data_IF_336793026332
#
_entry.id   IF_336793026332
#
_cell.length_a   1.000
_cell.length_b   1.000
_cell.length_c   1.000
_cell.angle_alpha   90.00
_cell.angle_beta   90.00
_cell.angle_gamma   90.00
#
_symmetry.space_group_name_H-M   'P 1'
#
loop_
_entity.id
_entity.type
_entity.pdbx_description
1 polymer ?
#
# COMPACT_ATOMS: atom_id res chain seq x y z
N UNK A 1 0.60 -14.91 21.67
CA UNK A 1 1.03 -13.79 20.23
C UNK A 1 0.59 -14.29 19.29
N UNK A 2 0.08 -13.41 18.37
CA UNK A 2 -0.27 -13.66 17.16
C UNK A 2 1.04 -13.91 16.51
N UNK A 3 0.86 -15.17 15.48
CA UNK A 3 2.06 -15.45 14.55
C UNK A 3 2.53 -14.23 13.73
N UNK A 4 3.74 -13.98 13.10
CA UNK A 4 4.42 -12.65 12.71
C UNK A 4 2.91 -12.81 11.24
N UNK A 5 2.84 -11.86 10.70
CA UNK A 5 2.45 -11.87 9.29
C UNK A 5 3.34 -11.55 8.22
N UNK A 6 2.92 -12.54 6.76
CA UNK A 6 3.62 -12.71 6.16
C UNK A 6 4.07 -11.79 5.00
N UNK A 7 5.39 -11.71 4.69
CA UNK A 7 5.61 -10.24 4.10
C UNK A 7 5.19 -10.79 2.31
N UNK A 8 5.07 -9.68 1.94
CA UNK A 8 4.54 -9.08 0.70
C UNK A 8 5.03 -9.67 -0.57
N UNK A 9 6.16 -10.04 -0.27
CA UNK A 9 7.00 -11.11 -1.59
C UNK A 9 6.55 -12.69 -1.04
N UNK A 10 5.74 -13.30 -0.46
CA UNK A 10 5.20 -14.35 -0.38
C UNK A 10 3.89 -14.63 -1.41
N UNK A 11 4.34 -15.91 -1.16
CA UNK A 11 2.98 -16.63 -2.06
C UNK A 11 1.66 -16.05 -1.78
N UNK A 12 0.73 -15.60 -2.77
CA UNK A 12 -0.12 -15.13 -2.62
C UNK A 12 -1.36 -16.14 -2.73
N UNK A 13 -2.67 -16.06 -2.35
CA UNK A 13 -3.71 -17.17 -3.07
C UNK A 13 -4.73 -15.96 -4.23
N UNK A 14 -4.24 -14.69 -3.31
CA UNK A 14 -5.35 -13.75 -4.15
C UNK A 14 -4.70 -12.42 -3.76
N UNK A 15 -4.97 -11.40 -4.85
CA UNK A 15 -4.71 -9.69 -4.63
C UNK A 15 -5.95 -9.22 -4.98
N UNK A 16 -6.78 -7.97 -3.97
CA UNK A 16 -7.63 -7.50 -3.77
C UNK A 16 -7.48 -6.12 -4.25
N UNK A 17 -8.26 -5.70 -5.37
CA UNK A 17 -7.74 -4.18 -5.76
C UNK A 17 -9.34 -3.72 -5.59
N UNK A 18 -9.41 -2.49 -5.33
CA UNK A 18 -10.60 -1.43 -5.71
C UNK A 18 -10.92 -0.98 -6.66
N UNK A 19 -11.79 -0.53 -7.50
CA UNK A 19 -12.23 -0.38 -9.06
C UNK A 19 -12.77 1.30 -8.89
N UNK A 20 -12.15 2.19 -9.47
CA UNK A 20 -12.96 3.43 -9.29
C UNK A 20 -14.38 3.40 -9.68
N UNK A 21 -15.38 3.60 -8.96
CA UNK A 21 -16.37 3.34 -9.09
C UNK A 21 -17.65 5.06 -9.24
N UNK A 22 -17.23 5.93 -8.23
CA UNK A 22 -18.06 7.00 -7.86
C UNK A 22 -17.53 8.42 -8.58
N UNK A 23 -18.51 8.51 -9.77
CA UNK A 23 -18.28 9.56 -10.59
C UNK A 23 -18.00 10.92 -9.67
N UNK A 24 -18.85 11.28 -9.05
CA UNK A 24 -18.97 12.37 -8.26
C UNK A 24 -17.60 12.61 -7.33
N UNK A 25 -16.42 11.65 -6.95
CA UNK A 25 -15.76 11.56 -6.63
C UNK A 25 -14.43 11.61 -7.34
N UNK A 26 -14.57 11.30 -8.09
CA UNK A 26 -13.50 11.06 -9.31
C UNK A 26 -13.29 12.04 -10.31
N UNK A 27 -14.91 12.48 -10.81
CA UNK A 27 -14.80 13.68 -11.23
C UNK A 27 -14.19 13.11 -12.79
N UNK A 28 -13.76 14.79 -13.33
CA UNK A 28 -13.30 14.02 -14.51
C UNK A 28 -11.67 13.12 -14.68
N UNK A 29 -11.21 13.10 -13.62
CA UNK A 29 -10.20 11.39 -13.37
C UNK A 29 -10.42 10.17 -13.46
N UNK A 30 -12.42 9.64 -13.55
CA UNK A 30 -12.75 8.47 -13.31
C UNK A 30 -12.24 8.11 -14.25
N UNK A 31 -12.36 8.34 -15.54
CA UNK A 31 -12.55 7.30 -16.94
C UNK A 31 -11.02 6.79 -16.91
N UNK A 32 -10.02 8.05 -16.70
CA UNK A 32 -8.14 7.70 -16.68
C UNK A 32 -8.01 7.09 -15.49
N UNK A 33 -8.58 7.00 -13.87
CA UNK A 33 -7.96 6.20 -13.27
C UNK A 33 -8.81 4.81 -13.33
N UNK A 34 -9.72 4.58 -14.07
CA UNK A 34 -10.32 3.28 -14.50
C UNK A 34 -9.49 2.46 -15.42
N UNK A 35 -8.37 3.55 -16.96
CA UNK A 35 -7.44 3.50 -17.28
C UNK A 35 -6.21 2.50 -16.68
N UNK A 36 -5.54 3.42 -14.99
CA UNK A 36 -4.75 2.81 -14.87
C UNK A 36 -4.96 1.85 -14.17
N UNK A 37 -5.86 1.21 -13.41
CA UNK A 37 -6.38 0.50 -12.60
C UNK A 37 -6.94 -0.75 -13.63
N UNK A 38 -7.13 -0.63 -14.85
CA UNK A 38 -7.58 -1.60 -15.93
C UNK A 38 -6.14 -2.10 -15.92
N UNK A 39 -4.83 -1.54 -16.56
CA UNK A 39 -3.44 -1.88 -16.83
C UNK A 39 -2.49 -2.60 -15.45
N UNK A 40 -2.99 -1.90 -14.09
CA UNK A 40 -3.15 -2.51 -13.04
C UNK A 40 -3.44 -4.11 -12.78
N UNK A 41 -4.86 -4.53 -12.93
CA UNK A 41 -5.39 -5.73 -12.72
C UNK A 41 -5.24 -6.55 -14.42
N UNK A 42 -4.75 -6.14 -15.15
CA UNK A 42 -4.13 -6.96 -16.22
C UNK A 42 -2.91 -7.34 -15.99
N UNK A 43 -2.25 -6.67 -15.88
CA UNK A 43 -0.62 -7.01 -14.89
C UNK A 43 -0.48 -7.85 -13.86
N UNK A 44 -1.35 -7.61 -13.07
CA UNK A 44 -1.83 -8.36 -11.63
C UNK A 44 -1.94 -10.46 -12.43
N UNK A 45 -2.86 -10.09 -12.95
CA UNK A 45 -3.40 -11.25 -13.69
C UNK A 45 -2.62 -12.27 -14.64
N UNK A 46 -1.73 -11.43 -15.31
CA UNK A 46 -0.94 -11.93 -16.18
C UNK A 46 0.57 -12.23 -15.65
N UNK A 47 1.73 -11.49 -16.03
CA UNK A 47 2.73 -11.49 -15.54
C UNK A 47 3.06 -11.56 -14.33
N UNK A 48 2.34 -10.91 -13.15
CA UNK A 48 1.97 -11.25 -12.27
C UNK A 48 1.34 -12.31 -11.43
N UNK A 49 1.25 -12.94 -12.20
CA UNK A 49 0.38 -14.55 -11.70
C UNK A 49 -0.22 -14.67 -10.52
N UNK A 50 -1.26 -13.54 -10.37
CA UNK A 50 -2.23 -13.09 -9.37
C UNK A 50 -3.47 -13.84 -9.41
N UNK A 51 -4.54 -14.24 -8.63
CA UNK A 51 -6.13 -14.22 -8.76
C UNK A 51 -6.56 -12.82 -8.31
N UNK A 52 -6.74 -11.98 -9.09
CA UNK A 52 -7.44 -10.77 -8.84
C UNK A 52 -8.77 -10.77 -8.23
N UNK A 53 -9.20 -10.29 -6.76
CA UNK A 53 -10.33 -10.16 -6.85
C UNK A 53 -10.74 -8.18 -7.08
N UNK A 54 -11.47 -8.35 -7.79
CA UNK A 54 -11.54 -6.81 -8.46
C UNK A 54 -13.07 -5.91 -7.59
N UNK A 55 -12.99 -5.41 -6.62
CA UNK A 55 -13.95 -4.84 -6.08
C UNK A 55 -14.30 -3.56 -6.11
N UNK A 56 -16.07 -3.53 -6.86
CA UNK A 56 -16.60 -2.60 -7.32
C UNK A 56 -17.38 -1.90 -7.04
N UNK A 57 -17.71 -0.62 -6.40
CA UNK A 57 -18.54 -0.15 -5.54
C UNK A 57 -19.69 0.70 -5.75
N UNK A 58 -19.93 0.65 -7.09
CA UNK A 58 -21.31 0.87 -7.97
C UNK A 58 -22.05 -0.10 -8.91
N UNK A 59 -23.15 -0.03 -9.11
CA UNK A 59 -23.79 -1.50 -9.93
C UNK A 59 -23.84 -0.78 -11.20
N UNK A 60 -23.41 0.19 -11.85
CA UNK A 60 -23.19 0.83 -12.89
C UNK A 60 -22.07 0.27 -13.33
N UNK A 61 -21.10 1.06 -12.66
CA UNK A 61 -19.46 0.62 -12.45
C UNK A 61 -19.32 -1.09 -12.81
N UNK A 62 -20.07 -2.04 -11.97
CA UNK A 62 -19.62 -3.32 -11.53
C UNK A 62 -20.11 -3.88 -13.34
N UNK A 63 -21.19 -3.36 -13.60
CA UNK A 63 -21.37 -3.95 -14.87
C UNK A 63 -20.70 -3.59 -16.19
N UNK A 64 -20.13 -2.30 -16.01
CA UNK A 64 -18.92 -2.13 -17.38
C UNK A 64 -17.73 -2.50 -16.74
N UNK A 65 -17.27 -2.88 -15.41
CA UNK A 65 -15.76 -3.72 -14.92
C UNK A 65 -16.51 -5.20 -16.04
N UNK A 66 -17.21 -5.79 -15.45
CA UNK A 66 -17.76 -7.05 -16.09
C UNK A 66 -17.27 -6.88 -17.31
N UNK A 67 -17.75 -6.08 -18.16
CA UNK A 67 -17.73 -6.13 -19.43
C UNK A 67 -16.60 -6.06 -19.86
N UNK A 68 -15.33 -5.30 -19.31
CA UNK A 68 -14.18 -4.62 -19.19
C UNK A 68 -12.76 -5.82 -18.81
N UNK A 69 -13.28 -6.60 -18.44
CA UNK A 69 -12.40 -8.29 -17.66
C UNK A 69 -13.51 -8.99 -18.29
N UNK A 70 -13.92 -9.16 -19.41
CA UNK A 70 -15.16 -10.21 -19.56
C UNK A 70 -14.02 -11.11 -20.35
N UNK A 71 -13.74 -12.30 -20.04
CA UNK A 71 -12.74 -13.57 -20.84
C UNK A 71 -11.00 -13.37 -20.38
N UNK A 72 -10.84 -12.20 -19.53
CA UNK A 72 -9.60 -12.24 -18.73
C UNK A 72 -9.42 -13.27 -17.44
N UNK A 73 -8.73 -14.27 -17.74
CA UNK A 73 -8.43 -15.27 -16.99
C UNK A 73 -7.49 -14.49 -15.30
N UNK A 74 -7.84 -15.03 -14.30
CA UNK A 74 -7.75 -14.40 -13.15
C UNK A 74 -8.06 -13.71 -12.71
N UNK A 75 -9.13 -12.78 -13.04
CA UNK A 75 -9.69 -11.92 -12.77
C UNK A 75 -11.03 -12.28 -12.24
N UNK A 76 -11.53 -12.01 -10.85
CA UNK A 76 -12.90 -12.32 -10.48
C UNK A 76 -13.58 -10.87 -10.07
N UNK A 77 -14.85 -10.08 -10.73
CA UNK A 77 -15.38 -8.77 -10.87
C UNK A 77 -16.30 -8.76 -9.57
N UNK A 78 -16.21 -8.50 -8.57
CA UNK A 78 -17.01 -8.53 -7.29
C UNK A 78 -17.41 -7.17 -6.93
N UNK A 79 -19.12 -7.28 -6.39
CA UNK A 79 -19.91 -6.03 -5.90
C UNK A 79 -19.27 -5.99 -4.42
N UNK A 80 -18.94 -4.72 -4.41
CA UNK A 80 -18.82 -4.13 -2.95
C UNK A 80 -19.49 -3.42 -2.54
N UNK A 81 -19.19 -2.57 -1.39
CA UNK A 81 -20.01 -1.07 -0.85
C UNK A 81 -18.57 -0.66 0.08
N UNK A 82 -18.38 0.43 -0.58
CA UNK A 82 -17.15 1.14 -0.09
C UNK A 82 -17.39 3.00 -0.89
N UNK A 83 -17.14 4.01 0.18
CA UNK A 83 -16.93 5.14 -0.40
C UNK A 83 -15.87 5.47 -1.37
N UNK A 84 -14.61 5.17 -1.13
CA UNK A 84 -13.14 4.70 -2.00
C UNK A 84 -12.44 3.46 -2.54
N UNK A 85 -11.53 3.64 -3.17
CA UNK A 85 -10.71 2.14 -3.76
C UNK A 85 -9.54 1.78 -2.74
N UNK A 86 -9.27 2.66 -2.04
CA UNK A 86 -8.39 2.70 -0.72
C UNK A 86 -8.27 1.25 0.42
N UNK A 87 -8.23 -0.26 -0.65
CA UNK A 87 -8.91 -1.24 0.14
C UNK A 87 -7.22 -1.83 1.11
N UNK A 88 -6.23 -1.22 0.95
CA UNK A 88 -4.93 -0.96 1.71
C UNK A 88 -5.39 -0.81 3.49
N UNK A 89 -5.67 0.00 2.88
CA UNK A 89 -6.57 1.08 4.77
C UNK A 89 -7.77 0.41 5.04
N UNK A 90 -8.79 0.13 4.50
CA UNK A 90 -9.72 -0.24 4.51
C UNK A 90 -10.64 -1.59 4.85
N UNK A 91 -9.65 -2.46 4.39
CA UNK A 91 -9.43 -3.77 4.23
C UNK A 91 -8.67 -4.18 5.39
N UNK A 92 -8.96 -5.73 5.62
CA UNK A 92 -8.31 -6.36 6.76
C UNK A 92 -6.64 -6.59 6.79
N UNK A 93 -5.89 -6.83 7.06
CA UNK A 93 -4.19 -7.41 6.91
C UNK A 93 -4.79 -9.01 7.70
N UNK A 94 -4.08 -9.46 6.47
CA UNK A 94 -3.83 -11.14 6.45
C UNK A 94 -3.09 -11.75 6.89
N UNK A 95 -3.67 -12.59 7.89
CA UNK A 95 -2.62 -13.73 8.86
C UNK A 95 -2.04 -14.66 7.75
N UNK A 96 -0.99 -15.62 8.09
CA UNK A 96 -0.34 -16.35 7.43
C UNK A 96 -1.57 -17.87 7.27
N UNK A 97 -1.60 -18.59 6.28
CA UNK A 97 -2.44 -19.43 5.67
C UNK A 97 -3.90 -19.48 5.36
N UNK A 98 -4.54 -17.87 5.84
CA UNK A 98 -5.53 -17.63 5.19
C UNK A 98 -6.78 -17.37 6.03
N UNK A 99 -6.48 -18.50 7.50
CA UNK A 99 -7.40 -18.27 8.61
C UNK A 99 -8.14 -17.30 9.01
N UNK A 100 -7.71 -16.42 9.09
CA UNK A 100 -7.56 -15.32 10.38
C UNK A 100 -7.10 -13.84 9.55
N UNK A 101 -7.91 -12.68 9.39
CA UNK A 101 -7.13 -11.60 9.37
C UNK A 101 -7.37 -10.58 10.64
N UNK A 102 -6.34 -10.11 11.04
CA UNK A 102 -6.72 -8.35 11.63
C UNK A 102 -7.56 -7.41 11.27
N UNK A 103 -8.76 -6.91 11.76
CA UNK A 103 -9.33 -6.02 11.26
C UNK A 103 -9.50 -4.43 12.14
N UNK A 104 -8.94 -3.76 12.00
CA UNK A 104 -8.81 -2.81 12.26
C UNK A 104 -9.98 -1.79 12.38
N UNK A 105 -10.74 -0.48 13.44
CA UNK A 105 -10.99 0.48 13.00
C UNK A 105 -10.42 1.75 11.90
N UNK A 106 -11.03 1.67 11.06
CA UNK A 106 -11.05 3.13 10.07
C UNK A 106 -11.74 4.37 10.31
N UNK A 107 -11.13 5.18 9.95
CA UNK A 107 -11.48 6.39 10.52
C UNK A 107 -11.58 8.02 9.58
N UNK A 108 -11.46 7.66 8.51
CA UNK A 108 -11.22 8.25 7.28
C UNK A 108 -9.71 9.38 7.99
N UNK A 109 -8.44 8.76 8.11
CA UNK A 109 -7.49 9.25 7.74
C UNK A 109 -7.36 10.01 9.07
N UNK A 110 -8.08 9.71 10.33
CA UNK A 110 -8.05 10.91 11.32
C UNK A 110 -9.49 11.81 11.16
N UNK A 111 -10.58 11.52 10.84
CA UNK A 111 -11.54 12.51 10.04
C UNK A 111 -11.22 13.39 9.35
N UNK A 112 -10.33 13.33 8.01
CA UNK A 112 -10.26 13.92 7.27
C UNK A 112 -10.97 13.82 6.04
N UNK A 113 -11.79 12.59 5.98
CA UNK A 113 -12.68 11.79 4.76
C UNK A 113 -13.90 11.27 5.51
N UNK A 114 -14.98 11.19 5.44
CA UNK A 114 -16.19 10.77 6.30
C UNK A 114 -16.70 10.28 4.87
N UNK A 115 -16.34 9.00 4.30
CA UNK A 115 -16.52 8.08 3.02
C UNK A 115 -17.80 7.06 3.69
N UNK A 116 -18.98 6.35 3.12
CA UNK A 116 -19.95 5.88 3.67
C UNK A 116 -19.41 4.51 3.08
N UNK A 117 -19.76 3.52 4.22
CA UNK A 117 -19.08 2.34 4.00
C UNK A 117 -17.97 1.85 3.96
N UNK A 118 -16.73 2.10 4.17
CA UNK A 118 -14.98 2.65 4.54
C UNK A 118 -15.22 1.86 5.31
N UNK A 119 -15.45 1.81 6.59
CA UNK A 119 -15.32 0.83 7.81
C UNK A 119 -15.84 -0.30 8.05
N UNK A 120 -16.78 -0.90 6.64
CA UNK A 120 -17.17 -1.77 6.68
C UNK A 120 -16.64 -3.00 5.37
N UNK A 121 -15.55 -2.46 4.81
CA UNK A 121 -14.52 -3.09 4.03
C UNK A 121 -13.67 -4.13 4.39
N UNK A 122 -13.45 -4.19 5.59
CA UNK A 122 -12.52 -5.12 6.16
C UNK A 122 -13.99 -6.70 6.58
N UNK A 123 -15.03 -6.08 6.72
CA UNK A 123 -16.01 -7.37 6.93
C UNK A 123 -16.19 -7.86 5.46
N UNK A 124 -16.35 -7.26 4.36
CA UNK A 124 -16.56 -7.41 3.46
C UNK A 124 -15.68 -8.67 2.55
N UNK A 125 -14.35 -8.42 2.44
CA UNK A 125 -13.25 -8.80 2.15
C UNK A 125 -13.15 -9.93 3.01
N UNK A 126 -13.40 -9.81 4.40
CA UNK A 126 -13.08 -11.06 5.54
C UNK A 126 -14.38 -11.98 5.19
N UNK A 127 -15.69 -11.83 4.80
CA UNK A 127 -16.51 -12.49 4.40
C UNK A 127 -16.20 -13.52 3.21
N UNK A 128 -15.96 -12.17 1.92
CA UNK A 128 -15.73 -13.08 0.76
C UNK A 128 -14.47 -13.93 0.45
N UNK A 129 -13.32 -13.60 1.66
CA UNK A 129 -12.13 -14.36 1.41
C UNK A 129 -12.49 -15.87 2.39
N UNK A 130 -13.35 -15.95 2.97
CA UNK A 130 -14.39 -16.81 4.00
C UNK A 130 -13.30 -17.13 4.87
N UNK A 131 -12.46 -16.07 5.33
CA UNK A 131 -11.55 -15.96 7.04
C UNK A 131 -12.15 -15.24 8.28
N UNK A 132 -11.78 -15.46 8.98
CA UNK A 132 -12.89 -15.32 10.25
C UNK A 132 -11.29 -14.11 10.74
N UNK A 133 -12.59 -12.88 11.33
CA UNK A 133 -11.61 -11.36 11.29
C UNK A 133 -11.35 -11.57 12.89
N UNK A 134 -9.95 -11.05 13.37
CA UNK A 134 -9.57 -11.00 14.70
C UNK A 134 -9.83 -9.14 14.92
N UNK A 135 -10.54 -8.72 15.41
CA UNK A 135 -10.89 -7.27 15.55
C UNK A 135 -10.00 -6.86 16.94
N UNK A 136 -9.77 -5.10 16.39
CA UNK A 136 -9.09 -4.43 17.40
C UNK A 136 -9.42 -2.89 17.29
N UNK A 137 -9.86 -2.64 18.89
CA UNK A 137 -10.58 -1.37 18.48
C UNK A 137 -9.32 -0.53 18.68
N UNK A 138 -8.84 -0.10 17.78
CA UNK A 138 -7.82 0.47 17.61
C UNK A 138 -7.65 1.14 16.08
N UNK A 139 -7.26 1.99 15.44
CA UNK A 139 -7.56 2.86 14.39
C UNK A 139 -5.94 2.62 13.81
N UNK A 140 -6.26 1.86 12.65
CA UNK A 140 -4.88 1.70 11.91
C UNK A 140 -5.00 1.00 10.31
N UNK A 141 -4.82 2.01 9.74
CA UNK A 141 -4.30 1.75 7.85
C UNK A 141 -3.05 0.72 7.80
N UNK A 142 -3.54 0.06 6.95
CA UNK A 142 -2.20 -1.40 6.45
C UNK A 142 -1.27 -0.46 5.86
N UNK A 143 -1.42 0.64 5.35
CA UNK A 143 -0.90 1.79 4.48
C UNK A 143 0.66 2.43 5.37
N UNK A 144 -0.39 2.64 6.50
CA UNK A 144 0.93 2.95 7.98
C UNK A 144 1.91 2.06 8.33
N UNK A 145 1.81 1.05 7.60
CA UNK A 145 2.65 -0.52 7.98
C UNK A 145 3.20 -1.16 7.21
N UNK A 146 4.32 -1.59 7.32
CA UNK A 146 4.96 -2.35 6.56
C UNK A 146 5.88 -3.83 7.30
N UNK A 147 5.99 -4.27 6.56
CA UNK A 147 6.77 -5.52 7.18
C UNK A 147 7.26 -6.78 6.94
N UNK A 148 8.48 -7.56 7.19
CA UNK A 148 9.49 -8.04 6.91
C UNK A 148 8.69 -10.02 6.82
N UNK A 149 7.57 -10.17 7.09
CA UNK A 149 7.07 -11.88 7.36
C UNK A 149 7.94 -12.17 8.46
N UNK A 150 8.71 -11.95 9.14
CA UNK A 150 9.32 -12.15 10.57
C UNK A 150 9.31 -11.35 11.67
N UNK A 151 8.50 -10.44 11.79
CA UNK A 151 8.30 -9.94 13.02
C UNK A 151 9.02 -8.91 13.08
N UNK A 152 9.41 -7.99 12.10
CA UNK A 152 10.05 -6.07 12.13
C UNK A 152 8.93 -5.76 11.25
N UNK A 153 8.31 -4.73 11.74
CA UNK A 153 7.29 -3.49 10.97
C UNK A 153 8.21 -2.29 11.43
N UNK A 154 7.49 -1.64 10.20
CA UNK A 154 8.45 -0.40 9.48
C UNK A 154 7.09 0.41 9.59
N UNK A 155 6.75 1.99 10.41
CA UNK A 155 6.29 2.84 10.20
C UNK A 155 6.63 3.75 11.13
N UNK A 156 5.65 5.63 10.32
CA UNK A 156 6.23 6.39 10.88
C UNK A 156 5.45 6.89 12.37
N UNK A 157 6.33 7.91 12.80
CA UNK A 157 5.49 8.78 13.89
C UNK A 157 4.78 9.46 13.56
N UNK A 158 4.71 10.16 12.58
CA UNK A 158 4.23 11.17 12.10
C UNK A 158 2.54 10.99 11.79
N UNK A 159 2.44 9.74 11.59
CA UNK A 159 1.09 8.55 11.09
C UNK A 159 0.75 8.22 12.37
N UNK A 160 1.43 7.07 13.54
CA UNK A 160 0.69 6.48 13.93
C UNK A 160 0.69 6.71 15.67
N UNK A 161 1.44 7.73 15.78
CA UNK A 161 1.46 8.69 17.21
C UNK A 161 0.81 9.76 16.96
N UNK A 162 0.20 10.23 15.76
CA UNK A 162 -0.72 11.32 15.60
C UNK A 162 -2.41 11.36 16.54
N UNK A 163 -2.59 12.04 17.15
CA UNK A 163 -3.64 12.27 17.97
C UNK A 163 -5.00 11.61 17.55
N UNK A 164 -4.64 12.63 15.69
CA UNK A 164 -6.20 12.41 15.30
C UNK A 164 -6.04 10.54 14.96
N UNK A 165 -5.42 9.48 15.14
CA UNK A 165 -5.62 8.31 15.09
C UNK A 165 -6.52 7.46 16.62
N UNK A 166 -5.56 7.68 17.92
CA UNK A 166 -5.31 6.46 18.98
C UNK A 166 -5.13 7.72 20.16
N UNK A 167 -5.29 9.14 19.59
CA UNK A 167 -5.22 10.09 20.73
C UNK A 167 -3.81 10.37 21.46
N UNK A 168 -3.93 9.61 23.12
CA UNK A 168 -2.40 9.51 23.44
C UNK A 168 -1.47 8.51 22.96
N UNK A 169 -1.63 7.88 21.97
CA UNK A 169 -0.71 6.42 22.15
C UNK A 169 1.28 7.01 22.34
N UNK A 170 1.69 6.04 22.92
CA UNK A 170 3.51 6.23 22.72
C UNK A 170 3.28 5.04 21.95
N UNK A 171 5.13 4.77 21.32
CA UNK A 171 5.88 4.00 20.93
C UNK A 171 4.92 2.60 21.36
N UNK A 172 5.48 2.59 22.85
CA UNK A 172 4.92 1.26 23.72
C UNK A 172 3.63 0.84 24.04
N UNK A 173 2.81 1.66 23.59
CA UNK A 173 1.61 1.78 23.27
C UNK A 173 1.27 1.20 21.71
N UNK A 174 1.86 1.65 20.95
CA UNK A 174 1.72 1.24 19.70
C UNK A 174 2.24 0.16 19.40
N UNK A 175 3.36 -0.32 19.93
CA UNK A 175 4.26 -1.59 19.76
C UNK A 175 3.20 -2.71 20.99
N UNK A 176 2.28 -2.67 21.47
CA UNK A 176 1.93 -3.39 22.60
C UNK A 176 0.78 -3.68 21.69
N UNK A 177 0.12 -2.70 20.72
CA UNK A 177 -0.68 -3.27 19.45
C UNK A 177 -0.39 -4.09 18.65
N UNK A 178 0.41 -3.48 18.07
CA UNK A 178 1.36 -4.42 16.96
C UNK A 178 1.80 -5.62 17.29
N UNK A 179 2.05 -6.16 18.17
CA UNK A 179 2.53 -7.31 18.70
C UNK A 179 1.12 -8.11 18.72
N UNK A 180 0.10 -7.54 19.80
CA UNK A 180 -1.28 -8.69 19.73
C UNK A 180 -1.70 -8.93 18.22
N UNK A 181 -1.66 -7.67 17.75
CA UNK A 181 -2.79 -8.07 16.31
C UNK A 181 -2.06 -8.56 15.60
N UNK A 182 -0.47 -8.35 15.27
CA UNK A 182 0.00 -9.31 13.92
C UNK A 182 1.47 -9.88 14.20
N UNK A 183 1.88 -10.06 15.82
CA UNK A 183 3.02 -10.69 15.98
C UNK A 183 4.03 -9.80 16.01
N UNK A 184 3.83 -8.78 15.66
CA UNK A 184 5.13 -7.56 15.59
C UNK A 184 6.22 -8.28 16.57
N UNK A 185 7.36 -8.26 16.79
CA UNK A 185 8.50 -8.74 17.81
C UNK A 185 9.34 -7.29 17.80
N UNK A 186 9.34 -6.75 16.72
CA UNK A 186 10.07 -5.19 16.75
C UNK A 186 9.68 -4.06 15.87
N UNK A 187 9.60 -2.63 16.21
CA UNK A 187 9.05 -1.98 14.95
C UNK A 187 9.96 -1.22 14.90
N UNK A 188 10.58 -0.76 13.53
CA UNK A 188 11.23 0.37 13.47
C UNK A 188 10.32 1.64 12.84
N UNK A 189 10.76 2.74 13.82
CA UNK A 189 10.27 3.65 13.76
C UNK A 189 11.33 5.04 12.73
N UNK A 190 10.18 5.76 11.76
CA UNK A 190 11.05 6.71 10.79
C UNK A 190 9.76 8.10 11.85
N UNK A 191 10.53 9.17 10.82
CA UNK A 191 9.72 10.72 11.54
C UNK A 191 8.92 10.25 10.68
N UNK A 192 9.10 11.85 9.76
CA UNK A 192 7.61 12.10 8.77
C UNK A 192 7.93 11.59 7.29
N UNK A 193 6.57 11.66 7.21
CA UNK A 193 6.45 11.23 5.59
C UNK A 193 6.76 12.45 4.77
N UNK A 194 5.87 12.12 3.68
CA UNK A 194 6.14 13.26 2.08
C UNK A 194 5.21 14.29 2.75
N UNK A 195 5.91 15.38 2.10
CA UNK A 195 5.39 16.58 1.73
C UNK A 195 3.48 16.66 1.13
N UNK A 196 2.64 16.82 1.60
CA UNK A 196 1.38 17.34 1.57
C UNK A 196 0.69 16.31 1.54
N UNK A 197 0.95 14.66 1.99
CA UNK A 197 0.78 13.22 2.13
C UNK A 197 -0.89 13.48 3.06
N UNK A 198 -1.88 13.49 2.27
CA UNK A 198 -3.08 13.02 2.80
C UNK A 198 -3.51 12.20 4.12
N UNK A 199 -2.64 10.86 4.36
CA UNK A 199 -2.22 9.81 5.40
C UNK A 199 -1.65 9.96 6.37
N UNK A 200 -1.14 11.62 6.75
CA UNK A 200 -0.28 12.12 7.88
C UNK A 200 1.20 11.32 7.77
N UNK A 201 2.02 10.85 6.42
CA UNK A 201 3.05 9.98 6.11
C UNK A 201 2.75 8.83 6.17
N UNK A 202 1.98 8.01 5.36
CA UNK A 202 2.06 6.52 5.70
C UNK A 202 3.68 5.93 5.21
N UNK A 203 3.61 4.90 5.94
CA UNK A 203 5.09 4.21 5.56
C UNK A 203 5.23 3.70 3.92
N UNK A 204 4.15 3.39 3.32
CA UNK A 204 3.92 2.71 2.14
C UNK A 204 4.64 3.63 0.80
N UNK A 205 4.54 4.83 1.36
CA UNK A 205 4.88 5.86 0.14
C UNK A 205 6.70 6.37 0.40
N UNK A 206 6.61 5.84 1.72
CA UNK A 206 8.40 6.20 2.50
C UNK A 206 9.19 4.98 2.11
N UNK A 207 8.99 3.99 2.91
CA UNK A 207 10.11 2.87 2.35
C UNK A 207 9.27 1.78 2.95
N UNK A 208 10.03 0.28 2.19
CA UNK A 208 9.14 -0.81 2.07
C UNK A 208 10.29 -1.80 1.69
N UNK A 209 10.04 -2.79 2.89
CA UNK A 209 10.65 -4.67 3.27
C UNK A 209 10.89 -5.03 1.79
N UNK A 210 11.84 -5.02 0.65
CA UNK A 210 12.06 -5.79 -0.45
C UNK A 210 12.71 -7.66 -0.17
N UNK A 211 13.48 -7.44 0.75
CA UNK A 211 13.87 -8.88 1.26
C UNK A 211 14.05 -8.72 3.01
N UNK A 212 14.49 -9.76 3.69
CA UNK A 212 14.91 -9.88 4.54
C UNK A 212 15.80 -9.34 5.21
N UNK A 213 15.61 -7.99 6.09
CA UNK A 213 16.78 -7.00 6.22
C UNK A 213 17.07 -6.28 5.02
N UNK A 214 16.54 -5.85 3.94
CA UNK A 214 16.91 -4.67 3.19
C UNK A 214 15.52 -4.47 3.28
N UNK A 215 15.66 -2.95 3.04
CA UNK A 215 14.78 -1.73 3.17
C UNK A 215 14.71 -0.61 1.45
N UNK A 216 14.00 -0.50 0.73
CA UNK A 216 13.79 0.07 0.28
C UNK A 216 13.66 1.59 0.54
N UNK A 217 13.83 2.56 -0.03
CA UNK A 217 13.52 3.80 0.26
C UNK A 217 13.69 5.16 -0.98
N UNK A 218 13.17 6.22 -1.19
CA UNK A 218 13.87 6.86 -2.02
C UNK A 218 15.15 7.55 -2.04
N UNK A 219 16.01 7.79 -3.00
CA UNK A 219 16.74 9.21 -3.36
C UNK A 219 15.92 9.87 -4.36
N UNK A 220 15.98 11.15 -3.62
CA UNK A 220 15.57 12.36 -4.13
C UNK A 220 16.14 12.64 -5.88
N UNK A 221 15.20 12.88 -7.06
CA UNK A 221 15.55 12.88 -7.75
C UNK A 221 14.95 14.36 -8.86
N UNK A 222 16.15 15.12 -9.51
CA UNK A 222 16.02 16.32 -10.15
C UNK A 222 16.53 16.85 -8.66
N UNK A 223 16.40 18.55 -9.04
CA UNK A 223 17.37 19.87 -8.16
C UNK A 223 16.30 20.21 -7.34
N UNK A 224 15.00 20.45 -7.26
CA UNK A 224 14.14 21.17 -6.96
C UNK A 224 13.27 19.50 -6.20
N UNK A 225 13.29 18.24 -5.69
CA UNK A 225 12.71 17.58 -5.10
C UNK A 225 12.33 17.59 -4.00
N UNK A 226 10.87 17.72 -3.68
CA UNK A 226 10.55 18.41 -2.58
C UNK A 226 10.63 17.74 -0.99
N UNK A 227 11.14 16.22 -1.18
CA UNK A 227 11.21 15.61 -0.29
C UNK A 227 12.89 14.96 0.01
N UNK A 228 13.53 15.74 -0.35
CA UNK A 228 15.00 15.15 -0.44
C UNK A 228 15.74 15.15 1.19
N UNK A 229 15.55 16.03 1.87
CA UNK A 229 15.77 15.97 3.39
C UNK A 229 15.08 14.83 4.17
N UNK A 230 13.73 14.50 3.72
CA UNK A 230 12.94 13.28 4.14
C UNK A 230 13.34 12.34 4.33
N UNK A 231 13.60 11.80 3.00
CA UNK A 231 14.50 10.26 2.00
C UNK A 231 16.02 10.22 2.77
N UNK A 232 16.91 11.66 3.35
CA UNK A 232 18.42 11.33 3.61
C UNK A 232 18.09 11.12 4.62
N UNK A 233 16.97 11.56 5.40
CA UNK A 233 16.67 11.40 7.09
C UNK A 233 16.69 9.50 6.93
N UNK A 234 15.28 9.54 6.48
CA UNK A 234 14.77 8.26 6.22
C UNK A 234 15.74 6.95 6.23
N UNK A 235 16.49 7.33 5.04
CA UNK A 235 17.78 6.30 4.81
C UNK A 235 18.91 6.50 6.04
N UNK A 236 18.77 7.66 6.56
CA UNK A 236 19.85 7.64 7.68
C UNK A 236 19.54 7.00 9.33
N UNK A 237 18.51 6.97 9.00
CA UNK A 237 17.72 6.22 9.87
C UNK A 237 17.72 4.76 10.22
N UNK A 238 17.21 4.27 8.95
CA UNK A 238 17.28 2.86 8.57
C UNK A 238 18.72 2.22 8.72
N UNK A 239 19.41 2.96 8.36
CA UNK A 239 21.20 1.97 8.53
C UNK A 239 21.33 2.14 9.89
N UNK A 240 20.63 2.76 10.89
CA UNK A 240 21.22 3.12 12.31
C UNK A 240 19.98 1.30 12.70
N UNK A 241 19.44 1.07 12.35
CA UNK A 241 18.68 -0.17 12.93
C UNK A 241 18.82 -1.28 12.48
N UNK A 242 18.56 -2.08 13.48
CA UNK A 242 18.25 -3.82 12.66
C UNK A 242 16.96 -4.18 13.12
N UNK A 243 16.82 -5.31 12.39
CA UNK A 243 15.45 -6.23 12.49
C UNK A 243 15.44 -6.72 13.51
N UNK A 244 14.10 -7.08 13.75
CA UNK A 244 13.71 -8.54 15.04
C UNK A 244 14.70 -9.78 14.59
N UNK A 245 15.18 -9.90 14.01
CA UNK A 245 16.24 -11.40 13.95
C UNK A 245 18.00 -10.47 14.46
N UNK A 246 17.82 -9.33 14.55
CA UNK A 246 19.42 -8.73 15.22
C UNK A 246 20.29 -8.30 13.65
N UNK A 247 19.43 -8.42 12.57
CA UNK A 247 20.43 -7.89 11.27
C UNK A 247 20.46 -6.49 11.01
N UNK A 248 21.81 -5.92 10.65
CA UNK A 248 21.44 -4.55 10.19
C UNK A 248 20.59 -4.37 9.12
N UNK A 249 19.67 -3.55 8.96
CA UNK A 249 19.40 -2.48 7.88
C UNK A 249 20.22 -2.18 6.50
N UNK A 250 20.13 -3.47 5.53
CA UNK A 250 20.38 -2.66 4.24
C UNK A 250 19.17 -1.89 3.46
N UNK A 251 20.04 -1.10 3.02
CA UNK A 251 19.17 0.25 2.28
C UNK A 251 18.97 0.17 0.76
N UNK A 252 17.87 0.15 0.10
CA UNK A 252 18.16 0.31 -1.34
C UNK A 252 17.79 1.41 -1.82
N UNK A 253 18.77 2.38 -2.33
CA UNK A 253 18.38 3.58 -2.75
C UNK A 253 17.51 3.44 -4.02
N UNK A 254 16.25 4.27 -4.22
CA UNK A 254 15.46 4.21 -5.14
C UNK A 254 15.15 5.15 -5.78
N UNK A 255 15.70 5.95 -7.15
CA UNK A 255 14.67 7.16 -7.69
C UNK A 255 13.42 7.73 -7.25
N UNK A 256 13.26 8.77 -6.55
CA UNK A 256 12.14 9.28 -6.41
C UNK A 256 11.46 9.81 -8.20
N UNK A 257 9.70 10.32 -8.35
CA UNK A 257 9.30 10.75 -9.18
C UNK A 257 10.22 11.70 -9.62
N UNK A 258 10.84 12.66 -8.27
CA UNK A 258 10.92 14.00 -8.52
C UNK A 258 9.45 14.80 -7.78
N UNK A 259 9.72 16.17 -8.29
CA UNK A 259 8.60 17.13 -8.17
C UNK A 259 7.29 16.86 -8.62
N UNK A 260 6.17 16.37 -8.29
CA UNK A 260 4.96 16.13 -9.24
C UNK A 260 4.33 17.00 -8.72
N UNK A 261 3.31 18.03 -9.55
CA UNK A 261 2.55 18.91 -8.76
C UNK A 261 0.86 18.91 -9.43
N UNK A 262 -0.52 18.88 -8.73
CA UNK A 262 -1.65 19.18 -9.16
C UNK A 262 -2.09 20.84 -9.06
N UNK A 263 -3.09 21.00 -10.09
CA UNK A 263 -2.86 22.58 -9.86
C UNK A 263 -2.01 23.34 -8.98
N UNK A 264 -0.83 23.39 -9.05
CA UNK A 264 0.19 23.76 -8.42
C UNK A 264 0.61 23.50 -6.74
N UNK A 265 -0.03 22.97 -6.53
CA UNK A 265 0.54 21.92 -5.45
C UNK A 265 0.87 20.52 -5.20
N UNK A 266 2.23 20.63 -4.86
CA UNK A 266 2.73 19.24 -4.72
C UNK A 266 2.15 18.30 -3.97
N UNK A 267 1.81 16.91 -4.73
CA UNK A 267 1.18 16.12 -4.65
C UNK A 267 2.18 14.53 -4.02
N UNK A 268 2.16 14.04 -3.08
CA UNK A 268 2.55 13.10 -2.67
C UNK A 268 3.39 11.72 -3.35
N UNK A 269 3.65 11.87 -4.68
CA UNK A 269 3.81 10.88 -5.43
C UNK A 269 4.89 9.93 -4.78
N UNK A 270 4.77 8.70 -5.03
CA UNK A 270 6.20 7.96 -4.77
C UNK A 270 6.50 6.63 -5.30
N UNK A 271 7.35 6.22 -5.78
CA UNK A 271 7.92 4.89 -6.19
C UNK A 271 7.75 3.71 -5.66
N UNK A 272 7.64 4.20 -4.20
CA UNK A 272 7.57 3.17 -2.95
C UNK A 272 6.60 2.53 -2.52
N UNK A 273 5.35 3.66 -3.66
CA UNK A 273 4.05 2.86 -3.61
C UNK A 273 3.85 1.64 -4.59
N UNK A 274 4.92 0.38 -5.12
CA UNK A 274 5.12 -0.39 -6.03
C UNK A 274 4.09 -1.58 -5.33
N UNK A 275 3.43 -2.34 -6.07
CA UNK A 275 3.01 -4.01 -5.63
C UNK A 275 4.12 -4.83 -5.91
N UNK A 276 3.87 -6.13 -4.84
CA UNK A 276 4.88 -6.99 -5.03
C UNK A 276 3.89 -8.16 -5.30
N UNK A 277 3.63 -8.55 -6.43
CA UNK A 277 3.02 -9.88 -7.00
C UNK A 277 3.97 -11.33 -7.04
N UNK A 278 3.06 -11.95 -7.12
CA UNK A 278 3.85 -13.41 -7.43
C UNK A 278 4.72 -13.88 -8.39
N UNK A 279 4.56 -12.99 -9.73
CA UNK A 279 5.34 -12.79 -11.02
C UNK A 279 5.94 -11.60 -11.10
N UNK A 280 5.39 -10.90 -10.45
CA UNK A 280 6.20 -9.51 -11.14
C UNK A 280 6.03 -8.18 -9.92
N UNK A 281 6.64 -6.99 -10.19
CA UNK A 281 6.24 -6.38 -8.84
C UNK A 281 6.18 -5.14 -9.93
N UNK A 282 5.13 -4.50 -9.64
CA UNK A 282 4.39 -3.13 -10.34
C UNK A 282 4.75 -1.97 -9.38
N UNK A 283 5.26 -1.12 -10.72
CA UNK A 283 5.87 0.07 -9.95
C UNK A 283 4.52 1.25 -10.58
N UNK A 284 4.44 2.12 -9.54
CA UNK A 284 3.56 3.44 -10.21
C UNK A 284 4.69 4.53 -10.85
N UNK A 285 4.54 4.89 -11.75
CA UNK A 285 5.14 6.11 -12.40
C UNK A 285 3.82 7.21 -12.81
N UNK A 286 5.02 8.09 -12.78
CA UNK A 286 4.22 9.84 -12.80
C UNK A 286 4.95 11.15 -14.36
N UNK A 287 4.97 10.11 -15.11
CA UNK A 287 5.66 11.48 -16.09
C UNK A 287 7.06 11.10 -16.53
N UNK A 288 7.98 10.85 -15.65
CA UNK A 288 9.50 10.99 -15.42
C UNK A 288 10.08 9.71 -16.11
N UNK A 289 10.25 9.43 -17.41
CA UNK A 289 10.48 8.07 -17.92
C UNK A 289 11.74 7.35 -17.55
N UNK A 290 12.84 8.99 -17.05
CA UNK A 290 14.30 8.35 -16.64
C UNK A 290 14.39 7.89 -15.16
N UNK A 291 13.67 8.88 -14.27
CA UNK A 291 13.31 8.65 -12.98
C UNK A 291 12.42 6.58 -12.78
N UNK A 292 11.49 6.41 -13.81
CA UNK A 292 11.14 5.56 -13.48
C UNK A 292 11.86 4.14 -14.33
N UNK A 293 12.86 4.33 -14.95
CA UNK A 293 13.51 3.46 -15.47
C UNK A 293 14.57 2.57 -14.73
N UNK A 294 15.57 3.95 -13.95
CA UNK A 294 16.05 3.73 -13.28
C UNK A 294 15.86 3.13 -11.70
N UNK A 295 14.22 3.80 -11.32
CA UNK A 295 13.48 2.65 -10.51
C UNK A 295 13.47 1.16 -10.70
N UNK A 296 13.04 0.87 -11.34
CA UNK A 296 12.77 -0.45 -12.34
C UNK A 296 13.91 -1.00 -12.52
N UNK A 297 15.29 -0.05 -12.60
CA UNK A 297 16.34 -0.83 -12.44
C UNK A 297 17.29 -1.56 -10.92
N UNK A 298 16.59 -0.48 -9.86
CA UNK A 298 17.31 -0.46 -8.50
C UNK A 298 16.26 -1.62 -8.31
N UNK A 299 14.83 -1.72 -8.10
CA UNK A 299 13.86 -2.80 -7.37
C UNK A 299 14.38 -4.11 -8.44
N UNK A 300 15.09 -4.30 -9.83
CA UNK A 300 15.32 -5.55 -10.29
C UNK A 300 16.42 -6.17 -9.73
N UNK A 301 17.49 -5.24 -8.53
CA UNK A 301 18.20 -5.50 -8.31
C UNK A 301 18.16 -6.87 -6.94
N UNK A 302 16.59 -6.38 -6.53
CA UNK A 302 16.50 -7.06 -5.15
C UNK A 302 15.15 -8.28 -5.32
N UNK A 303 14.43 -8.39 -7.24
CA UNK A 303 13.83 -9.22 -7.72
C UNK A 303 14.23 -9.96 -8.87
N UNK A 304 14.97 -10.64 -8.69
CA UNK A 304 15.18 -10.93 -9.96
C UNK A 304 14.67 -12.13 -10.59
N UNK A 305 13.80 -12.43 -9.77
CA UNK A 305 13.24 -13.34 -10.28
C UNK A 305 11.68 -12.98 -10.91
N UNK A 306 11.41 -11.51 -10.95
CA UNK A 306 10.23 -11.29 -10.81
C UNK A 306 10.48 -9.92 -12.07
N UNK A 307 9.17 -9.99 -12.60
CA UNK A 307 9.42 -8.88 -13.64
C UNK A 307 9.17 -7.43 -13.50
N UNK A 308 9.80 -6.70 -13.28
CA UNK A 308 9.71 -5.51 -12.98
C UNK A 308 8.72 -4.71 -13.88
N UNK A 309 7.44 -4.13 -13.64
CA UNK A 309 6.67 -3.16 -14.73
C UNK A 309 6.26 -2.29 -14.06
N UNK A 310 6.66 -1.02 -14.50
CA UNK A 310 6.28 -0.10 -14.69
C UNK A 310 4.80 0.83 -15.16
N UNK A 311 3.92 1.05 -14.27
CA UNK A 311 2.86 1.59 -14.99
C UNK A 311 2.13 3.12 -14.74
N UNK A 312 1.64 3.98 -15.66
CA UNK A 312 1.21 5.15 -15.14
C UNK A 312 0.78 5.30 -14.10
N UNK A 313 0.16 5.93 -13.13
CA UNK A 313 -0.87 6.07 -11.83
C UNK A 313 -0.88 7.38 -11.72
N UNK A 314 -1.17 8.68 -12.23
CA UNK A 314 -1.41 9.64 -12.17
C UNK A 314 -2.36 9.96 -11.95
N UNK A 315 -3.74 9.81 -12.63
CA UNK A 315 -4.90 9.97 -12.21
C UNK A 315 -5.44 8.86 -11.05
N UNK A 316 -4.85 7.51 -10.64
CA UNK A 316 -5.30 7.19 -9.43
C UNK A 316 -4.38 7.99 -8.22
N UNK A 317 -3.30 8.63 -8.29
CA UNK A 317 -2.52 9.73 -6.88
C UNK A 317 -3.34 10.89 -7.27
N UNK A 318 -4.03 11.80 -8.23
CA UNK A 318 -4.85 12.52 -8.11
C UNK A 318 -5.88 12.33 -6.73
N UNK A 319 -6.38 10.86 -6.98
CA UNK A 319 -7.47 10.55 -5.69
C UNK A 319 -6.68 10.22 -3.83
N UNK A 320 -5.15 10.59 -4.09
CA UNK A 320 -4.74 10.75 -2.96
C UNK A 320 -3.53 9.48 -2.52
N UNK A 321 -3.44 8.73 -3.54
CA UNK A 321 -2.74 7.48 -3.65
C UNK A 321 -2.42 6.89 -4.29
N UNK A 322 -2.02 5.54 -4.57
CA UNK A 322 -1.09 4.85 -5.47
C UNK A 322 -2.00 2.99 -5.88
N UNK A 323 -0.76 2.56 -6.50
CA UNK A 323 -1.14 0.93 -6.67
C UNK A 323 -1.38 0.18 -4.92
N UNK A 324 -0.52 0.47 -4.57
CA UNK A 324 -0.46 -0.28 -3.10
C UNK A 324 -1.44 0.19 -2.36
N UNK A 325 -1.97 1.47 -2.47
CA UNK A 325 -2.85 2.09 -1.31
C UNK A 325 -4.71 1.37 -2.13
N UNK A 326 -4.46 1.18 -3.15
CA UNK A 326 -5.72 0.65 -4.21
C UNK A 326 -5.45 -0.72 -3.49
N UNK A 327 -5.14 -1.79 -2.50
CA UNK A 327 -4.87 -3.20 -3.08
C UNK A 327 -4.49 -3.65 -1.53
N UNK A 328 -4.75 -4.94 -1.20
CA UNK A 328 -4.45 -6.07 -0.34
C UNK A 328 -3.94 -7.45 -0.62
N UNK A 329 -3.39 -7.81 -0.36
CA UNK A 329 -2.92 -9.36 -0.71
C UNK A 329 -2.92 -10.00 0.34
N UNK A 330 -3.92 -11.13 -0.48
CA UNK A 330 -4.31 -12.51 0.32
C UNK A 330 -2.75 -13.61 0.34
N UNK A 331 -2.75 -13.94 1.47
CA UNK A 331 -1.18 -14.69 1.45
C UNK A 331 -1.95 -16.50 1.25
N UNK A 332 -1.12 -16.95 0.44
CA UNK A 332 -1.73 -18.26 0.28
C UNK A 332 -1.21 -19.52 1.51
#
# INVERSE_FOLDING_TARGET
MSPPIPAEWSQHRAMWVGWPSHAELWEENLEPAQAEVEALVRALAGPGGEQVRLMVGDEEALEEARARFAGVEGVEVMAGRFGDIWLRDTGPIFGSGSARAAAFRFNGWGGKYDLPHDDEVADQIGQAAGVALDRHDVVLEGGALDHDGAGTVLTTRQCLLNPNRNGDWTEAKAEAALAEALGARKVLWLGDGLLNDHTDGHVDNLARFVAPGVVACPIAWGENDPNAEVYDAVARDLLAMTDAEGRAIRVLRVPSPGRIEDEGEVIPASHMNFLIANGAVIVPTYGDERAADLARQALQTVFPDREIIPLPSLAVLSGGGSFHCISQQEPA
#
